data_IF_958032206707
#
_entry.id   IF_958032206707
#
_cell.length_a   1.000
_cell.length_b   1.000
_cell.length_c   1.000
_cell.angle_alpha   90.00
_cell.angle_beta   90.00
_cell.angle_gamma   90.00
#
_symmetry.space_group_name_H-M   'P 1'
#
loop_
_entity.id
_entity.type
_entity.pdbx_description
1 polymer ?
#
# COMPACT_ATOMS: atom_id res chain seq x y z
N UNK A 1 15.06 -19.76 10.76
CA UNK A 1 15.04 -21.37 9.75
C UNK A 1 14.02 -21.28 8.86
N UNK A 2 13.88 -20.48 7.51
CA UNK A 2 12.80 -20.83 6.79
C UNK A 2 12.65 -22.04 6.42
N UNK A 3 11.48 -22.88 6.52
CA UNK A 3 11.26 -24.17 6.34
C UNK A 3 11.09 -24.34 4.72
N UNK A 4 11.99 -25.32 4.20
CA UNK A 4 12.37 -25.20 3.00
C UNK A 4 10.89 -26.25 2.23
N UNK A 5 10.02 -26.20 3.04
CA UNK A 5 8.13 -26.76 2.92
C UNK A 5 7.69 -25.16 2.47
N UNK A 6 8.01 -24.35 2.86
CA UNK A 6 7.22 -23.06 1.80
C UNK A 6 8.23 -22.81 0.65
N UNK A 7 8.69 -23.38 -0.34
CA UNK A 7 9.12 -23.12 -1.50
C UNK A 7 8.18 -23.98 -2.50
N UNK A 8 7.91 -25.88 -1.94
CA UNK A 8 7.11 -26.08 -2.58
C UNK A 8 5.63 -26.15 -3.23
N UNK A 9 5.24 -25.13 -2.26
CA UNK A 9 3.89 -25.11 -2.76
C UNK A 9 3.54 -23.82 -3.91
N UNK A 10 4.84 -22.85 -3.73
CA UNK A 10 4.70 -22.15 -4.98
C UNK A 10 5.57 -22.83 -6.50
N UNK A 11 6.08 -23.85 -6.18
CA UNK A 11 6.88 -24.50 -7.47
C UNK A 11 6.04 -25.38 -7.83
N UNK A 12 4.84 -26.12 -7.20
CA UNK A 12 3.59 -27.07 -7.59
C UNK A 12 2.48 -26.06 -8.15
N UNK A 13 2.11 -25.18 -7.91
CA UNK A 13 1.18 -24.17 -8.00
C UNK A 13 1.69 -23.71 -9.75
N UNK A 14 3.41 -23.29 -10.02
CA UNK A 14 3.79 -23.37 -11.15
C UNK A 14 3.65 -24.67 -12.13
N UNK A 15 4.04 -25.73 -11.95
CA UNK A 15 3.69 -26.79 -12.60
C UNK A 15 2.32 -27.14 -12.76
N UNK A 16 1.32 -26.45 -12.01
CA UNK A 16 -0.16 -26.88 -12.23
C UNK A 16 -0.62 -26.24 -13.73
N UNK A 17 0.11 -24.82 -13.14
CA UNK A 17 -0.47 -23.80 -14.14
C UNK A 17 0.09 -24.28 -15.48
N UNK A 18 1.41 -24.84 -15.81
CA UNK A 18 1.72 -25.16 -16.96
C UNK A 18 1.31 -26.18 -18.04
N UNK A 19 0.86 -27.35 -16.76
CA UNK A 19 -0.02 -28.39 -16.96
C UNK A 19 -1.62 -28.20 -17.55
N UNK A 20 -1.59 -27.21 -17.17
CA UNK A 20 -2.87 -26.61 -17.36
C UNK A 20 -2.88 -25.63 -18.67
N UNK A 21 -2.56 -25.07 -18.77
CA UNK A 21 -1.91 -23.89 -19.91
C UNK A 21 -1.67 -24.93 -21.12
N UNK A 22 -0.90 -25.96 -21.00
CA UNK A 22 -0.77 -27.22 -22.15
C UNK A 22 -1.95 -27.68 -22.29
N UNK A 23 -2.94 -28.35 -21.27
CA UNK A 23 -4.42 -28.98 -21.51
C UNK A 23 -5.01 -28.33 -21.95
N UNK A 24 -5.37 -26.70 -21.84
CA UNK A 24 -6.26 -25.42 -22.19
C UNK A 24 -5.92 -25.27 -23.98
N UNK A 25 -4.35 -25.32 -24.12
CA UNK A 25 -4.22 -24.97 -25.37
C UNK A 25 -4.53 -23.80 -25.65
N UNK A 26 -5.33 -22.71 -25.40
CA UNK A 26 -5.56 -21.42 -25.49
C UNK A 26 -4.94 -20.20 -25.03
N UNK A 27 -4.10 -19.63 -25.38
CA UNK A 27 -3.46 -18.59 -24.97
C UNK A 27 -4.29 -17.09 -24.60
N UNK A 28 -5.62 -17.50 -24.96
CA UNK A 28 -6.48 -16.28 -24.59
C UNK A 28 -6.75 -16.58 -23.19
N UNK A 29 -7.34 -17.67 -23.01
CA UNK A 29 -7.52 -18.20 -21.25
C UNK A 29 -6.11 -18.48 -20.27
N UNK A 30 -5.29 -18.85 -20.69
CA UNK A 30 -4.02 -19.30 -19.80
C UNK A 30 -3.15 -19.30 -21.00
N UNK A 31 -1.96 -18.41 -20.97
CA UNK A 31 -0.69 -18.44 -21.43
C UNK A 31 0.34 -19.76 -20.42
N UNK A 32 1.43 -20.39 -21.45
CA UNK A 32 2.42 -20.91 -21.18
C UNK A 32 3.15 -19.95 -20.74
N UNK A 33 4.13 -20.52 -20.08
CA UNK A 33 4.90 -19.98 -19.11
C UNK A 33 6.01 -19.34 -19.99
N UNK A 34 6.47 -20.22 -21.23
CA UNK A 34 7.54 -19.98 -22.32
C UNK A 34 7.03 -18.64 -23.20
N UNK A 35 5.68 -18.05 -22.91
CA UNK A 35 5.55 -16.45 -23.26
C UNK A 35 5.50 -15.54 -22.38
N UNK A 36 5.63 -15.88 -21.46
CA UNK A 36 5.54 -14.86 -20.06
C UNK A 36 6.75 -14.52 -19.36
N UNK A 37 7.72 -15.95 -19.46
CA UNK A 37 8.66 -15.50 -19.17
C UNK A 37 9.68 -14.38 -19.65
N UNK A 38 9.98 -14.03 -21.40
CA UNK A 38 10.50 -13.77 -21.97
C UNK A 38 10.12 -11.99 -21.81
N UNK A 39 9.09 -11.60 -21.62
CA UNK A 39 8.51 -10.39 -21.09
C UNK A 39 9.28 -9.79 -19.35
N UNK A 40 9.53 -10.94 -18.82
CA UNK A 40 9.74 -10.51 -17.63
C UNK A 40 11.53 -10.75 -17.53
N UNK A 41 11.82 -11.26 -18.63
CA UNK A 41 13.68 -11.37 -19.09
C UNK A 41 14.11 -9.84 -19.57
N UNK A 42 12.97 -9.13 -20.41
CA UNK A 42 13.57 -8.14 -20.98
C UNK A 42 12.41 -6.99 -20.51
N UNK A 43 12.23 -6.32 -19.24
CA UNK A 43 11.40 -5.41 -18.80
C UNK A 43 11.96 -4.40 -19.33
N UNK A 44 12.95 -4.06 -19.96
CA UNK A 44 13.01 -2.34 -20.88
C UNK A 44 12.07 -2.12 -22.17
N UNK A 45 11.90 -3.31 -22.56
CA UNK A 45 11.48 -3.18 -24.13
C UNK A 45 9.51 -3.05 -23.75
N UNK A 46 10.01 -2.17 -24.94
CA UNK A 46 8.21 -1.56 -25.22
C UNK A 46 7.18 -2.76 -25.04
N UNK A 47 6.51 -2.32 -24.37
CA UNK A 47 5.22 -3.24 -24.32
C UNK A 47 3.93 -2.75 -25.41
N UNK A 48 3.43 -2.86 -26.11
CA UNK A 48 2.56 -2.57 -27.14
C UNK A 48 2.19 -0.97 -27.32
N UNK A 49 3.20 -0.06 -27.37
CA UNK A 49 3.47 1.16 -27.58
C UNK A 49 2.66 1.84 -25.79
N UNK A 50 2.52 1.17 -25.03
CA UNK A 50 2.37 1.92 -23.22
C UNK A 50 3.66 1.85 -22.49
N UNK A 51 4.59 1.56 -23.01
CA UNK A 51 5.83 1.59 -22.58
C UNK A 51 6.57 0.44 -21.65
N UNK A 52 7.75 0.58 -21.74
CA UNK A 52 8.56 -1.14 -20.99
C UNK A 52 7.84 -1.26 -19.75
N UNK A 53 7.72 -2.29 -18.85
CA UNK A 53 7.57 -3.01 -17.56
C UNK A 53 8.46 -1.89 -16.73
N UNK A 54 9.59 -1.25 -16.85
CA UNK A 54 10.55 -0.67 -15.84
C UNK A 54 9.46 0.54 -15.84
N UNK A 55 9.13 1.14 -16.98
CA UNK A 55 8.46 2.58 -17.29
C UNK A 55 6.97 2.48 -16.56
N UNK A 56 5.95 1.39 -16.58
CA UNK A 56 4.91 1.76 -15.89
C UNK A 56 4.99 1.49 -14.56
N UNK A 57 6.04 0.61 -14.32
CA UNK A 57 6.23 0.48 -12.66
C UNK A 57 6.36 2.12 -12.60
N UNK A 58 7.83 2.45 -12.53
CA UNK A 58 8.17 4.00 -12.33
C UNK A 58 6.95 4.88 -12.24
N UNK A 59 5.70 4.82 -12.86
CA UNK A 59 4.88 5.36 -13.15
C UNK A 59 3.99 5.27 -12.07
N UNK A 60 3.62 4.04 -11.45
CA UNK A 60 2.95 3.06 -10.53
C UNK A 60 3.53 3.74 -9.13
N UNK A 61 4.83 3.64 -9.06
CA UNK A 61 5.76 4.05 -8.00
C UNK A 61 5.45 5.99 -7.58
N UNK A 62 5.65 6.53 -8.63
CA UNK A 62 4.93 7.85 -8.29
C UNK A 62 3.92 8.42 -7.76
N UNK A 63 3.34 7.75 -8.76
CA UNK A 63 1.48 7.76 -8.17
C UNK A 63 1.31 7.60 -7.08
N UNK A 64 1.60 6.22 -6.70
CA UNK A 64 1.31 5.66 -5.59
C UNK A 64 2.28 6.44 -4.26
N UNK A 65 3.35 7.00 -4.23
CA UNK A 65 4.36 7.76 -3.56
C UNK A 65 3.72 9.22 -3.40
N UNK A 66 2.70 10.08 -4.27
CA UNK A 66 2.12 11.37 -4.29
C UNK A 66 0.83 10.97 -3.49
N UNK A 67 0.29 10.00 -3.69
CA UNK A 67 -0.77 10.02 -2.49
C UNK A 67 -0.65 9.15 -1.52
N UNK A 68 0.35 8.33 -0.75
CA UNK A 68 0.65 7.82 0.33
C UNK A 68 1.39 9.11 1.25
N UNK A 69 2.36 10.06 0.49
CA UNK A 69 2.91 11.11 1.02
C UNK A 69 1.87 12.12 1.36
N UNK A 70 0.50 12.39 0.95
CA UNK A 70 -0.56 12.83 1.48
C UNK A 70 -1.46 12.90 1.99
N UNK A 71 -1.30 11.03 2.46
CA UNK A 71 -1.96 10.79 3.62
C UNK A 71 -0.97 10.71 4.77
N UNK A 72 0.26 9.99 4.71
CA UNK A 72 1.06 10.71 6.02
C UNK A 72 1.09 12.24 6.33
N UNK A 73 0.88 13.57 5.72
CA UNK A 73 1.09 14.46 5.85
C UNK A 73 -0.56 14.87 6.93
N UNK A 74 -1.16 13.83 6.52
CA UNK A 74 -2.51 14.60 7.09
C UNK A 74 -3.06 13.44 8.17
N UNK A 75 -2.92 12.10 7.52
CA UNK A 75 -3.54 11.44 8.88
C UNK A 75 -2.70 11.08 10.30
N UNK A 76 -1.54 11.54 10.12
CA UNK A 76 -0.25 11.15 11.09
C UNK A 76 -0.73 12.31 11.75
N UNK A 77 -0.89 13.94 11.93
CA UNK A 77 -0.90 14.64 13.12
C UNK A 77 -2.53 14.91 13.11
N UNK A 78 -3.34 14.21 12.46
CA UNK A 78 -4.40 14.16 13.24
C UNK A 78 -4.48 13.34 13.91
N UNK A 79 -4.09 11.97 13.46
CA UNK A 79 -4.09 10.62 14.30
C UNK A 79 -3.23 10.87 15.93
N UNK A 80 -2.30 11.64 16.13
CA UNK A 80 -1.88 12.10 16.82
C UNK A 80 -3.03 12.70 18.08
N UNK A 81 -3.41 13.88 17.12
CA UNK A 81 -4.31 14.78 17.79
C UNK A 81 -5.70 14.32 18.73
N UNK A 82 -5.99 13.47 17.70
CA UNK A 82 -7.11 12.30 18.14
C UNK A 82 -7.17 11.83 19.35
N UNK A 83 -5.52 10.90 19.38
CA UNK A 83 -5.04 10.27 20.44
C UNK A 83 -4.87 10.80 21.70
N UNK A 84 -4.05 12.03 21.60
CA UNK A 84 -4.05 12.81 22.99
C UNK A 84 -5.02 13.60 22.99
N UNK A 85 -5.81 13.94 22.21
CA UNK A 85 -6.94 14.99 23.06
C UNK A 85 -8.51 14.33 22.84
N UNK A 86 -9.46 14.21 23.85
CA UNK A 86 -10.76 13.45 24.00
C UNK A 86 -11.61 14.23 23.12
N UNK A 87 -11.35 15.54 23.10
CA UNK A 87 -12.22 16.40 22.53
C UNK A 87 -12.36 16.21 21.25
N UNK A 88 -11.33 16.17 20.70
CA UNK A 88 -10.48 16.23 19.07
C UNK A 88 -11.33 14.61 18.35
N UNK A 89 -11.03 13.49 19.62
CA UNK A 89 -11.39 12.54 19.11
C UNK A 89 -12.80 11.76 19.15
N UNK A 90 -13.69 12.51 19.79
CA UNK A 90 -15.47 12.54 19.93
C UNK A 90 -15.77 13.25 18.90
N UNK A 91 -15.05 14.27 18.54
CA UNK A 91 -15.52 15.45 17.44
C UNK A 91 -15.23 14.73 16.25
N UNK A 92 -14.41 14.10 15.93
CA UNK A 92 -14.07 13.41 14.22
C UNK A 92 -14.27 12.29 14.10
N UNK A 93 -14.32 11.62 15.17
CA UNK A 93 -14.00 9.75 15.38
C UNK A 93 -15.58 9.41 14.40
N UNK A 94 -16.77 10.07 14.60
CA UNK A 94 -18.22 9.63 13.83
C UNK A 94 -17.80 9.69 12.51
N UNK A 95 -17.30 11.06 12.30
CA UNK A 95 -17.14 10.97 10.73
C UNK A 95 -16.45 10.28 9.93
N UNK A 96 -15.47 9.92 10.83
CA UNK A 96 -14.79 8.31 10.41
C UNK A 96 -15.10 7.11 9.97
N UNK A 97 -15.79 6.38 11.20
CA UNK A 97 -16.68 5.61 11.44
C UNK A 97 -17.56 5.43 10.09
N UNK A 98 -17.89 6.58 9.43
CA UNK A 98 -18.86 6.77 8.25
C UNK A 98 -18.07 6.35 6.94
N UNK A 99 -16.82 7.27 7.06
CA UNK A 99 -16.51 6.99 5.86
C UNK A 99 -15.32 6.01 5.29
N UNK A 100 -15.26 5.69 6.15
CA UNK A 100 -13.97 4.28 6.27
C UNK A 100 -14.54 3.04 6.06
N UNK A 101 -15.70 2.54 5.78
CA UNK A 101 -16.35 1.37 5.17
C UNK A 101 -16.54 1.52 3.29
N UNK A 102 -16.16 2.88 2.85
CA UNK A 102 -16.89 3.17 1.84
C UNK A 102 -15.22 2.47 1.50
N UNK A 103 -15.23 1.64 -0.07
CA UNK A 103 -13.62 1.37 -0.69
C UNK A 103 -13.18 2.84 -1.41
N UNK A 104 -11.94 3.22 -1.13
CA UNK A 104 -11.34 3.92 -1.95
C UNK A 104 -11.81 3.97 -3.54
N UNK A 105 -11.73 2.92 -4.07
CA UNK A 105 -11.98 2.73 -5.64
C UNK A 105 -13.53 3.60 -6.08
N UNK A 106 -14.82 3.09 -4.87
CA UNK A 106 -16.03 3.72 -4.87
C UNK A 106 -16.05 5.18 -5.35
N UNK A 107 -15.04 5.93 -4.83
CA UNK A 107 -15.06 7.47 -5.02
C UNK A 107 -14.28 7.65 -6.19
N UNK A 108 -14.11 6.88 -7.35
CA UNK A 108 -13.31 7.24 -8.55
C UNK A 108 -14.50 8.57 -9.17
N UNK A 109 -15.30 7.60 -9.76
CA UNK A 109 -16.44 9.20 -9.74
C UNK A 109 -16.46 10.24 -9.34
N UNK A 110 -16.83 10.47 -8.25
CA UNK A 110 -16.27 11.50 -7.23
C UNK A 110 -14.93 12.68 -8.10
N UNK A 111 -13.83 11.43 -7.98
CA UNK A 111 -12.58 11.95 -8.10
C UNK A 111 -12.33 12.85 -9.01
N UNK A 112 -12.43 12.13 -10.41
CA UNK A 112 -13.12 13.00 -11.42
C UNK A 112 -13.66 13.98 -11.51
N UNK A 113 -14.90 14.18 -10.97
CA UNK A 113 -15.84 15.17 -11.05
C UNK A 113 -15.39 16.21 -10.29
N UNK A 114 -14.71 16.33 -9.29
CA UNK A 114 -13.94 17.03 -7.95
C UNK A 114 -12.68 17.41 -8.99
N UNK A 115 -11.61 16.68 -9.46
CA UNK A 115 -10.05 17.37 -9.43
C UNK A 115 -9.91 16.68 -11.33
N UNK A 116 -10.87 16.43 -12.14
CA UNK A 116 -10.55 16.36 -13.39
C UNK A 116 -9.99 14.72 -13.52
N UNK A 117 -9.96 14.58 -14.88
CA UNK A 117 -9.63 12.77 -15.60
C UNK A 117 -7.97 13.57 -15.31
N UNK A 118 -7.01 12.19 -14.83
CA UNK A 118 -5.81 12.29 -14.95
C UNK A 118 -5.36 11.77 -12.97
N UNK A 119 -4.04 13.06 -13.10
CA UNK A 119 -3.18 12.36 -11.61
C UNK A 119 -4.43 12.68 -10.16
N UNK A 120 -4.29 13.24 -10.39
CA UNK A 120 -4.83 14.16 -9.03
C UNK A 120 -5.99 13.35 -8.51
N UNK A 121 -7.03 12.80 -9.30
CA UNK A 121 -7.93 12.17 -8.93
C UNK A 121 -7.68 10.30 -8.49
N UNK A 122 -6.56 10.12 -9.42
CA UNK A 122 -6.00 8.50 -8.98
C UNK A 122 -4.78 9.18 -7.36
N UNK A 123 -4.38 10.11 -7.59
CA UNK A 123 -3.51 10.52 -5.90
C UNK A 123 -4.96 10.53 -4.80
N UNK A 124 -5.83 11.10 -5.03
CA UNK A 124 -7.26 11.41 -4.06
C UNK A 124 -7.65 10.00 -3.64
N UNK A 125 -7.23 8.67 -4.24
CA UNK A 125 -8.52 7.52 -4.32
C UNK A 125 -6.94 6.66 -3.52
N UNK A 126 -5.81 6.76 -3.97
CA UNK A 126 -4.58 6.59 -3.21
C UNK A 126 -4.49 6.80 -2.29
N UNK A 127 -4.59 8.30 -1.82
CA UNK A 127 -4.21 8.86 -0.55
C UNK A 127 -5.57 8.14 0.34
N UNK A 128 -7.14 8.57 0.06
CA UNK A 128 -8.06 7.36 0.92
C UNK A 128 -7.58 5.63 1.01
N UNK A 129 -7.36 5.44 0.62
CA UNK A 129 -6.38 3.93 0.85
C UNK A 129 -5.70 3.65 1.55
N UNK A 130 -4.48 5.06 2.14
CA UNK A 130 -3.69 5.00 3.12
C UNK A 130 -4.31 5.65 4.34
N UNK A 131 -4.63 6.50 3.63
CA UNK A 131 -5.19 7.49 5.13
C UNK A 131 -6.03 6.73 6.33
N UNK A 132 -6.68 5.94 5.94
CA UNK A 132 -7.43 5.70 7.35
C UNK A 132 -6.73 4.56 8.64
N UNK A 133 -6.27 3.48 7.26
CA UNK A 133 -5.26 2.72 8.60
C UNK A 133 -3.73 3.38 8.77
N UNK A 134 -3.64 4.51 8.64
CA UNK A 134 -2.55 5.88 8.98
C UNK A 134 -2.74 6.00 10.09
N UNK A 135 -4.22 6.83 10.08
CA UNK A 135 -4.85 7.23 10.97
C UNK A 135 -5.32 6.12 12.04
N UNK A 136 -5.87 5.32 12.06
CA UNK A 136 -6.40 4.13 12.97
C UNK A 136 -5.25 3.76 14.07
N UNK A 137 -4.14 3.51 13.24
CA UNK A 137 -2.87 3.23 14.18
C UNK A 137 -1.84 4.26 14.71
N UNK A 138 -2.10 5.23 14.16
CA UNK A 138 -1.72 6.51 14.70
C UNK A 138 -2.20 6.95 16.35
N UNK A 139 -3.82 6.73 15.86
CA UNK A 139 -4.53 7.05 17.06
C UNK A 139 -4.21 5.73 18.47
N UNK A 140 -4.74 4.68 18.09
CA UNK A 140 -4.52 3.46 18.73
C UNK A 140 -2.68 3.30 19.08
N UNK A 141 -2.04 4.18 18.43
CA UNK A 141 -0.34 4.35 19.15
C UNK A 141 -0.25 4.94 19.60
N UNK A 142 -1.05 6.21 19.90
CA UNK A 142 -1.28 7.14 21.02
C UNK A 142 -1.65 6.88 22.17
N UNK A 143 -3.08 6.18 22.19
CA UNK A 143 -3.99 5.61 22.93
C UNK A 143 -2.93 4.60 24.06
N UNK A 144 -2.17 3.77 23.20
CA UNK A 144 -1.60 2.65 24.15
C UNK A 144 -0.73 2.97 24.69
N UNK A 145 -0.31 4.06 24.72
CA UNK A 145 1.07 4.55 25.90
C UNK A 145 0.16 4.53 27.41
N UNK A 146 1.19 3.59 28.18
CA UNK A 146 0.85 3.51 29.58
C UNK A 146 0.80 5.12 30.61
N UNK A 147 -0.11 5.14 31.18
CA UNK A 147 -0.88 6.56 31.66
C UNK A 147 0.54 7.12 32.82
N UNK A 148 1.01 5.72 33.97
CA UNK A 148 2.23 5.61 34.61
C UNK A 148 3.37 6.67 33.70
N UNK A 149 3.64 6.26 33.03
CA UNK A 149 4.85 6.80 32.09
C UNK A 149 4.36 8.39 31.73
N UNK A 150 3.21 8.63 31.96
CA UNK A 150 3.10 10.11 31.12
C UNK A 150 3.18 10.95 32.71
N UNK A 151 2.95 10.15 33.71
CA UNK A 151 2.71 10.87 34.92
C UNK A 151 4.06 10.68 35.70
N UNK A 152 4.75 9.46 35.52
CA UNK A 152 6.23 9.86 35.48
C UNK A 152 6.99 10.88 35.10
N UNK A 153 6.78 11.05 33.58
CA UNK A 153 7.40 12.60 33.07
C UNK A 153 6.71 14.08 33.73
N UNK A 154 5.51 14.01 34.26
CA UNK A 154 4.94 14.88 34.60
C UNK A 154 5.50 15.25 36.20
N UNK A 155 5.67 14.33 36.79
CA UNK A 155 6.23 14.46 38.36
C UNK A 155 7.72 14.90 38.25
N UNK A 156 8.43 14.85 37.21
CA UNK A 156 9.69 15.08 36.89
C UNK A 156 9.64 16.64 36.01
N UNK A 157 8.31 17.35 36.22
CA UNK A 157 8.16 18.59 35.74
C UNK A 157 8.56 18.60 33.54
N UNK A 158 8.05 17.49 33.50
CA UNK A 158 7.74 17.91 31.62
C UNK A 158 6.76 18.60 31.36
N UNK A 159 6.69 19.55 30.79
CA UNK A 159 5.65 20.32 30.09
C UNK A 159 4.93 19.27 28.95
N UNK A 160 3.74 19.40 28.60
CA UNK A 160 2.76 18.85 28.02
C UNK A 160 3.37 18.39 26.37
N UNK A 161 3.90 19.06 25.73
CA UNK A 161 4.33 19.03 24.72
C UNK A 161 5.88 18.35 24.96
N UNK A 162 6.45 18.50 25.76
CA UNK A 162 7.52 17.38 26.31
C UNK A 162 7.22 16.06 26.45
N UNK A 163 6.68 16.06 27.29
CA UNK A 163 5.19 14.35 26.95
C UNK A 163 5.22 13.67 26.06
N UNK A 164 4.04 15.00 24.78
CA UNK A 164 3.88 14.31 23.58
C UNK A 164 5.28 14.10 22.94
N UNK A 165 6.29 14.77 23.16
CA UNK A 165 7.25 14.15 21.48
C UNK A 165 8.18 13.09 22.35
N UNK A 166 8.54 13.53 23.78
CA UNK A 166 9.73 12.80 24.17
C UNK A 166 9.47 11.08 24.96
N UNK A 167 8.04 11.10 25.24
CA UNK A 167 7.40 9.75 25.77
C UNK A 167 6.63 9.35 24.63
N UNK A 168 5.36 9.64 24.14
CA UNK A 168 4.15 9.26 23.68
C UNK A 168 4.24 9.31 22.18
N UNK A 169 4.82 10.17 21.16
CA UNK A 169 5.41 9.86 20.07
C UNK A 169 6.42 8.50 19.74
N UNK A 170 7.37 9.00 20.31
CA UNK A 170 8.57 7.77 20.66
C UNK A 170 7.91 6.35 20.82
N UNK A 171 6.92 6.30 22.18
CA UNK A 171 6.05 5.26 22.39
C UNK A 171 5.51 4.48 21.71
N UNK A 172 4.37 5.35 20.84
CA UNK A 172 3.81 4.77 19.92
C UNK A 172 4.13 4.62 18.53
N UNK A 173 5.83 5.03 17.93
CA UNK A 173 6.14 4.49 16.49
C UNK A 173 6.35 3.50 16.24
N UNK A 174 6.28 2.47 17.04
CA UNK A 174 6.30 0.94 16.31
C UNK A 174 4.43 0.94 15.76
N UNK A 175 3.92 1.20 16.29
CA UNK A 175 2.16 1.23 15.96
C UNK A 175 1.63 1.88 14.69
N UNK A 176 2.10 3.54 15.09
CA UNK A 176 2.69 4.28 13.77
C UNK A 176 3.09 3.26 12.53
N UNK A 177 4.10 3.20 12.62
CA UNK A 177 4.98 1.98 11.64
C UNK A 177 4.51 0.92 11.09
N UNK A 178 3.74 0.01 12.00
CA UNK A 178 2.57 -0.65 11.51
C UNK A 178 1.65 -0.23 10.53
N UNK A 179 1.17 0.96 11.19
CA UNK A 179 -0.11 1.44 10.01
C UNK A 179 0.37 1.91 8.71
N UNK A 180 1.93 2.50 8.73
CA UNK A 180 2.45 3.16 7.76
C UNK A 180 2.42 1.64 6.76
N UNK A 181 2.95 0.63 7.20
CA UNK A 181 3.42 -0.72 6.42
C UNK A 181 1.87 -1.31 5.58
N UNK A 182 0.52 -1.08 6.66
CA UNK A 182 -0.90 -1.29 6.01
C UNK A 182 -1.14 -0.54 4.93
N UNK A 183 -0.95 0.95 5.40
CA UNK A 183 -1.34 1.55 4.30
C UNK A 183 -1.14 1.89 3.20
N UNK A 184 0.45 1.79 2.91
CA UNK A 184 1.08 1.53 2.23
C UNK A 184 0.77 0.28 0.92
N UNK A 185 0.34 -0.34 1.37
CA UNK A 185 -0.29 -2.40 1.30
C UNK A 185 -1.24 -1.97 0.88
N UNK A 186 -2.22 -0.92 1.25
CA UNK A 186 -3.58 -0.63 0.36
C UNK A 186 -3.59 0.61 -0.74
N UNK A 187 -2.56 1.31 -0.32
CA UNK A 187 -2.17 2.48 -1.67
C UNK A 187 -2.13 1.90 -2.69
N UNK A 188 -1.09 0.74 -2.60
CA UNK A 188 -0.43 0.17 -3.74
C UNK A 188 -1.60 -0.75 -4.49
N UNK A 189 -2.71 -1.22 -3.76
CA UNK A 189 -3.58 -1.83 -4.36
C UNK A 189 -4.61 -0.73 -5.39
N UNK A 190 -4.40 -0.08 -4.74
CA UNK A 190 -5.34 1.60 -4.80
C UNK A 190 -4.83 1.92 -6.18
N UNK A 191 -3.29 2.06 -6.48
CA UNK A 191 -3.06 2.55 -7.49
C UNK A 191 -3.15 1.78 -8.95
N UNK A 192 -3.24 0.47 -8.77
CA UNK A 192 -3.32 -0.67 -9.91
C UNK A 192 -4.79 -0.30 -10.29
N UNK A 193 -5.75 -0.25 -9.12
CA UNK A 193 -7.29 0.61 -10.07
C UNK A 193 -7.82 1.49 -10.23
N UNK A 194 -6.82 2.25 -9.69
CA UNK A 194 -6.68 3.64 -9.98
C UNK A 194 -6.50 4.47 -11.67
N UNK A 195 -5.40 3.45 -11.74
CA UNK A 195 -4.94 3.64 -13.01
C UNK A 195 -6.05 2.75 -14.40
N UNK A 196 -6.75 2.20 -14.18
CA UNK A 196 -8.30 1.52 -14.93
C UNK A 196 -8.93 2.85 -15.32
N UNK A 197 -9.09 4.20 -14.28
CA UNK A 197 -9.53 5.00 -14.51
C UNK A 197 -9.39 5.94 -16.20
N UNK A 198 -10.52 6.44 -16.74
CA UNK A 198 -10.41 7.17 -18.46
C UNK A 198 -9.30 8.34 -18.16
N UNK A 199 -8.82 8.37 -18.86
CA UNK A 199 -7.61 8.95 -19.31
C UNK A 199 -6.14 8.79 -18.84
N UNK A 200 -6.03 7.42 -18.51
CA UNK A 200 -4.52 7.06 -18.26
C UNK A 200 -4.06 6.62 -19.50
N UNK A 201 -2.76 6.43 -19.54
CA UNK A 201 -1.94 6.30 -21.03
C UNK A 201 -0.70 5.62 -20.14
N UNK A 202 -0.31 5.36 -19.02
CA UNK A 202 0.54 4.65 -18.46
C UNK A 202 0.55 3.92 -17.24
N UNK A 203 1.39 3.20 -16.64
CA UNK A 203 1.26 2.41 -15.60
C UNK A 203 1.35 0.67 -15.47
N UNK A 204 1.19 0.27 -14.51
CA UNK A 204 1.32 -1.07 -14.52
C UNK A 204 -0.47 -1.72 -14.54
N UNK A 205 -1.09 -0.92 -13.95
CA UNK A 205 -2.74 -1.39 -13.99
C UNK A 205 -2.92 -1.07 -15.21
N UNK A 206 -2.65 0.27 -15.64
CA UNK A 206 -2.80 0.69 -17.34
C UNK A 206 -2.44 -0.48 -18.46
N UNK A 207 -1.56 -0.84 -18.32
CA UNK A 207 -0.49 -1.77 -19.10
C UNK A 207 -1.49 -2.98 -19.12
N UNK A 208 -2.06 -4.23 -17.79
CA UNK A 208 -2.84 -4.98 -17.82
C UNK A 208 -3.63 -4.97 -18.60
N UNK A 209 -5.26 -3.54 -18.22
CA UNK A 209 -6.01 -2.99 -19.16
C UNK A 209 -6.36 -3.24 -20.70
N UNK A 210 -4.76 -2.17 -20.60
CA UNK A 210 -5.04 -1.99 -22.15
C UNK A 210 -4.46 -3.83 -22.74
N UNK A 211 -3.38 -4.40 -22.43
CA UNK A 211 -3.25 -5.75 -22.50
C UNK A 211 -4.72 -6.71 -22.67
N UNK A 212 -5.94 -6.75 -21.95
CA UNK A 212 -6.91 -7.34 -22.12
C UNK A 212 -7.72 -6.82 -23.14
N UNK A 213 -7.53 -5.39 -23.43
CA UNK A 213 -8.64 -5.14 -24.41
C UNK A 213 -7.71 -5.36 -25.74
N UNK A 214 -6.58 -6.15 -26.15
CA UNK A 214 -5.79 -7.09 -26.75
C UNK A 214 -5.60 -7.81 -27.21
N UNK A 215 -6.38 -8.48 -25.88
CA UNK A 215 -6.41 -10.24 -25.50
C UNK A 215 -4.77 -10.91 -25.14
N UNK A 216 -3.84 -9.85 -24.94
CA UNK A 216 -2.40 -10.44 -24.58
C UNK A 216 -1.73 -10.79 -23.28
N UNK A 217 -2.64 -11.91 -22.78
CA UNK A 217 -2.63 -12.19 -21.38
C UNK A 217 -1.59 -12.38 -21.41
N UNK A 218 -0.56 -13.18 -21.96
CA UNK A 218 1.35 -12.86 -21.38
C UNK A 218 1.52 -11.30 -20.52
N UNK A 219 1.00 -10.30 -21.66
CA UNK A 219 1.26 -8.90 -20.86
C UNK A 219 0.48 -9.02 -19.48
N UNK A 220 -0.46 -8.87 -19.36
CA UNK A 220 -1.52 -8.76 -17.91
C UNK A 220 -0.86 -9.91 -17.11
N UNK A 221 -0.18 -11.34 -16.94
CA UNK A 221 0.51 -11.99 -16.34
C UNK A 221 1.43 -11.62 -15.70
N UNK A 222 2.69 -10.70 -16.28
CA UNK A 222 3.81 -10.31 -16.55
C UNK A 222 3.96 -9.28 -16.04
N UNK A 223 2.80 -8.41 -16.26
CA UNK A 223 2.36 -7.11 -15.63
C UNK A 223 1.73 -7.29 -13.85
N UNK A 224 1.40 -8.12 -13.37
CA UNK A 224 0.36 -8.97 -12.26
C UNK A 224 1.89 -9.65 -11.65
N UNK A 225 2.67 -10.30 -12.30
CA UNK A 225 4.06 -10.71 -11.10
C UNK A 225 4.81 -9.40 -11.05
N UNK A 226 5.08 -8.87 -11.95
CA UNK A 226 5.49 -7.28 -11.53
C UNK A 226 5.42 -6.54 -10.51
N UNK A 227 3.62 -6.17 -10.33
CA UNK A 227 3.01 -5.72 -8.98
C UNK A 227 3.32 -6.57 -8.17
N UNK A 228 2.97 -8.08 -8.00
CA UNK A 228 3.88 -8.74 -6.80
C UNK A 228 5.03 -8.39 -6.60
N UNK A 229 5.87 -8.90 -7.18
CA UNK A 229 7.23 -8.18 -6.92
C UNK A 229 7.62 -7.71 -5.84
N UNK A 230 7.62 -6.52 -6.62
CA UNK A 230 6.57 -4.80 -6.20
C UNK A 230 6.91 -4.80 -4.44
N UNK A 231 5.27 -5.58 -4.75
CA UNK A 231 4.92 -5.32 -3.38
C UNK A 231 5.53 -6.42 -2.50
N UNK A 232 6.27 -7.31 -2.52
CA UNK A 232 6.76 -8.31 -1.76
C UNK A 232 8.27 -7.12 -1.25
N UNK A 233 9.14 -6.57 -2.19
CA UNK A 233 9.86 -5.81 -2.00
C UNK A 233 9.33 -4.76 -1.17
N UNK A 234 8.41 -3.83 -0.79
CA UNK A 234 7.97 -3.07 -0.13
C UNK A 234 8.01 -3.47 1.46
N UNK A 235 6.88 -5.21 1.46
CA UNK A 235 6.65 -5.34 2.43
C UNK A 235 7.93 -5.86 3.18
N UNK A 236 8.91 -6.46 2.19
CA UNK A 236 10.56 -6.53 2.87
C UNK A 236 10.98 -5.67 3.65
N UNK A 237 10.83 -4.45 2.53
CA UNK A 237 11.59 -3.33 3.25
C UNK A 237 11.02 -2.43 4.76
N UNK A 238 9.86 -2.41 5.00
CA UNK A 238 9.05 -2.08 5.89
C UNK A 238 9.09 -3.04 7.16
N UNK A 239 9.35 -4.33 7.16
CA UNK A 239 9.87 -5.37 8.13
C UNK A 239 11.50 -4.99 8.32
N UNK A 240 12.03 -4.99 6.76
CA UNK A 240 13.73 -4.41 8.17
C UNK A 240 13.91 -3.17 8.65
N UNK A 241 12.95 -2.24 8.22
CA UNK A 241 13.11 -1.25 8.96
C UNK A 241 12.77 -1.27 10.26
N UNK A 242 11.55 -2.36 10.27
CA UNK A 242 11.25 -2.53 11.80
C UNK A 242 11.82 -3.15 12.56
N UNK A 243 12.56 -4.29 12.34
CA UNK A 243 13.25 -5.33 12.90
C UNK A 243 14.66 -4.47 13.39
N UNK A 244 15.05 -3.07 12.67
CA UNK A 244 16.26 -2.85 13.06
C UNK A 244 15.66 -0.94 13.90
N UNK A 245 15.11 -0.89 14.01
CA UNK A 245 14.52 0.55 14.69
C UNK A 245 13.67 0.51 16.07
N UNK A 246 12.96 -0.86 15.77
CA UNK A 246 12.03 -0.86 16.89
C UNK A 246 12.44 -2.22 17.77
N UNK A 247 13.36 -2.73 17.82
CA UNK A 247 14.26 -3.83 18.57
C UNK A 247 13.68 -3.91 20.24
N UNK A 248 13.41 -2.82 20.69
CA UNK A 248 12.80 -2.90 22.30
C UNK A 248 11.42 -3.29 22.38
N UNK A 249 11.04 -3.42 21.33
CA UNK A 249 9.45 -4.37 21.46
C UNK A 249 9.08 -5.60 21.69
N UNK A 250 10.60 -6.07 21.73
CA UNK A 250 10.78 -7.36 21.81
C UNK A 250 11.05 -8.06 23.43
N UNK A 251 10.86 -6.87 24.54
CA UNK A 251 11.25 -6.88 25.71
C UNK A 251 10.22 -6.95 26.80
N UNK A 252 9.32 -6.60 26.10
CA UNK A 252 7.49 -6.34 26.52
C UNK A 252 6.90 -7.42 26.68
N UNK A 253 7.54 -9.04 26.71
CA UNK A 253 6.40 -10.11 26.87
C UNK A 253 7.55 -11.19 27.96
#
# INVERSE_FOLDING_TARGET
>A
MRRPLGIILPILLLIVWEIAAQSINNQFILPRLETVVPVLLAPTVDILGTGSLVHNALVSLERVGAGFLVALAIAIPLGVGMGWSRRLDAFVDTTIQLLRPIPPLAWGPLAIAWFSVGINSMVFIIFLGAFFPILLNTIDGVKSIKKTWVEVAQTLGASERQVLSKVVLPGASPTIWTGLRVGFGIAWMCVIAAEWLPGTTSGLGYLTLYAYNFGQMHYIIAGMITIGIIGIAFDFLFRSVEDRWFCWRGLER
#
